data_IF_169353149672
#
_entry.id   IF_169353149672
#
_cell.length_a   1.000
_cell.length_b   1.000
_cell.length_c   1.000
_cell.angle_alpha   90.00
_cell.angle_beta   90.00
_cell.angle_gamma   90.00
#
_symmetry.space_group_name_H-M   'P 1'
#
loop_
_entity.id
_entity.type
_entity.pdbx_description
1 polymer ?
#
# COMPACT_ATOMS: atom_id res chain seq x y z
N UNK A 1 15.79 -10.48 -25.86
CA UNK A 1 16.43 -9.93 -24.41
C UNK A 1 15.13 -9.75 -23.22
N UNK A 2 15.18 -10.68 -22.03
CA UNK A 2 14.56 -10.84 -21.26
C UNK A 2 14.52 -9.94 -20.25
N UNK A 3 12.80 -9.46 -20.28
CA UNK A 3 12.87 -8.29 -19.07
C UNK A 3 12.57 -8.92 -17.76
N UNK A 4 13.39 -8.73 -16.87
CA UNK A 4 13.25 -9.45 -15.82
C UNK A 4 12.13 -8.77 -14.61
N UNK A 5 11.54 -8.46 -14.16
CA UNK A 5 10.18 -8.14 -13.64
C UNK A 5 10.73 -8.08 -12.32
N UNK A 6 11.23 -7.31 -11.40
CA UNK A 6 11.85 -6.83 -10.15
C UNK A 6 10.34 -6.77 -9.44
N UNK A 7 10.13 -8.36 -8.30
CA UNK A 7 9.05 -7.59 -7.52
C UNK A 7 9.46 -7.83 -6.18
N UNK A 8 8.67 -7.34 -5.08
CA UNK A 8 9.03 -6.85 -3.66
C UNK A 8 7.69 -8.44 -3.00
N UNK A 9 8.43 -8.72 -1.83
CA UNK A 9 7.64 -9.22 -1.33
C UNK A 9 6.95 -8.00 0.23
N UNK A 10 5.74 -7.89 0.50
CA UNK A 10 5.69 -6.89 1.77
C UNK A 10 4.24 -7.87 2.37
N UNK A 11 4.26 -7.31 3.41
CA UNK A 11 2.71 -7.74 3.72
C UNK A 11 1.47 -6.63 3.89
N UNK A 12 0.36 -7.03 3.48
CA UNK A 12 -0.82 -6.32 3.49
C UNK A 12 -1.83 -6.62 4.42
N UNK A 13 -1.97 -6.38 5.57
CA UNK A 13 -2.97 -6.82 6.30
C UNK A 13 -2.82 -7.75 7.04
N UNK A 14 -1.46 -8.08 7.38
CA UNK A 14 -1.25 -9.31 7.80
C UNK A 14 -0.51 -10.29 6.90
N UNK A 15 -0.76 -10.51 5.33
CA UNK A 15 -0.82 -11.65 4.78
C UNK A 15 0.65 -11.22 3.50
N UNK A 16 1.23 -11.53 3.75
CA UNK A 16 2.96 -11.46 2.33
C UNK A 16 1.81 -11.47 1.08
N UNK A 17 2.43 -10.51 0.17
CA UNK A 17 1.60 -9.98 -0.91
C UNK A 17 2.96 -10.02 -1.84
N UNK A 18 2.81 -10.25 -3.09
CA UNK A 18 3.85 -9.79 -4.62
C UNK A 18 3.50 -8.34 -4.77
N UNK A 19 4.39 -7.34 -5.33
CA UNK A 19 4.34 -6.45 -5.98
C UNK A 19 5.23 -5.56 -6.82
N UNK A 20 4.83 -5.48 -7.75
CA UNK A 20 5.95 -4.80 -8.52
C UNK A 20 6.75 -3.56 -7.79
N UNK A 21 8.18 -3.84 -8.27
CA UNK A 21 8.78 -2.38 -7.57
C UNK A 21 8.77 -1.43 -8.42
N UNK A 22 8.64 -0.33 -7.69
CA UNK A 22 8.82 0.85 -8.13
C UNK A 22 7.66 1.49 -8.04
N UNK A 23 6.27 0.73 -7.24
CA UNK A 23 5.76 2.01 -6.89
C UNK A 23 5.34 2.72 -5.82
N UNK A 24 4.34 3.63 -5.80
CA UNK A 24 4.63 4.44 -4.35
C UNK A 24 3.38 3.56 -3.66
N UNK A 25 3.43 3.86 -2.68
CA UNK A 25 2.04 3.85 -1.74
C UNK A 25 0.66 3.46 -1.58
N UNK A 26 0.66 5.00 -2.95
CA UNK A 26 -0.34 5.12 -3.57
C UNK A 26 -1.27 4.21 -4.59
N UNK A 27 -0.04 4.26 -5.35
CA UNK A 27 -0.42 3.07 -6.67
C UNK A 27 -0.34 1.85 -6.54
N UNK A 28 0.12 1.02 -5.22
CA UNK A 28 -0.65 0.26 -4.51
C UNK A 28 -1.40 -0.51 -4.20
N UNK A 29 -1.99 0.88 -3.09
CA UNK A 29 -3.64 0.73 -2.61
C UNK A 29 -4.45 0.55 -3.80
N UNK A 30 -4.34 1.19 -5.07
CA UNK A 30 -5.05 1.58 -5.87
C UNK A 30 -5.23 0.39 -6.80
N UNK A 31 -3.52 -0.58 -6.99
CA UNK A 31 -4.00 -1.92 -7.71
C UNK A 31 -4.68 -2.61 -6.95
N UNK A 32 -4.99 -2.96 -5.56
CA UNK A 32 -5.59 -3.71 -4.61
C UNK A 32 -7.06 -2.74 -4.40
N UNK A 33 -7.12 -2.22 -5.52
CA UNK A 33 -8.76 -1.36 -5.18
C UNK A 33 -8.62 -0.92 -4.04
N UNK A 34 -8.93 -0.14 -3.63
CA UNK A 34 -8.99 0.27 -1.61
C UNK A 34 -9.06 1.74 -3.14
N UNK A 35 -10.09 2.42 -2.07
CA UNK A 35 -10.37 3.53 -2.36
C UNK A 35 -9.58 4.88 -1.48
N UNK A 36 -8.20 5.33 -1.78
CA UNK A 36 -7.75 6.11 -1.06
C UNK A 36 -8.49 7.11 -0.26
N UNK A 37 -9.98 8.18 -0.36
CA UNK A 37 -10.34 8.80 0.39
C UNK A 37 -11.55 7.86 2.23
N UNK A 38 -11.51 6.58 1.70
CA UNK A 38 -12.21 5.81 2.11
C UNK A 38 -11.16 4.72 3.53
N UNK A 39 -9.87 5.35 3.28
CA UNK A 39 -9.00 3.96 4.19
C UNK A 39 -8.23 5.01 5.14
N UNK A 40 -7.29 3.79 5.88
CA UNK A 40 -6.65 4.96 6.88
C UNK A 40 -4.99 3.81 6.79
N UNK A 41 -4.03 4.28 6.32
CA UNK A 41 -3.25 3.27 6.37
C UNK A 41 -1.83 3.20 7.47
N UNK A 42 -1.75 2.30 7.84
CA UNK A 42 -0.79 2.37 8.67
C UNK A 42 0.65 1.68 7.93
N UNK A 43 1.78 2.18 8.07
CA UNK A 43 2.87 1.95 6.95
C UNK A 43 3.91 1.91 7.91
N UNK A 44 4.67 0.39 8.40
CA UNK A 44 5.67 0.06 9.07
C UNK A 44 5.11 0.42 10.44
N UNK A 45 3.34 0.36 11.32
CA UNK A 45 3.63 0.73 12.53
C UNK A 45 3.58 1.99 12.99
N UNK A 46 2.71 3.22 11.30
CA UNK A 46 3.01 4.58 12.06
C UNK A 46 1.89 4.91 10.84
N UNK A 47 1.07 5.44 11.13
CA UNK A 47 -0.06 6.26 10.59
C UNK A 47 0.82 6.93 9.53
N UNK A 48 0.75 6.89 8.37
CA UNK A 48 1.06 7.74 7.11
C UNK A 48 -0.08 8.66 6.27
N UNK A 49 -0.45 9.95 6.64
CA UNK A 49 -1.16 10.97 6.41
C UNK A 49 -1.16 10.69 4.44
N UNK A 50 -2.16 10.97 3.77
CA UNK A 50 -2.59 10.37 2.72
C UNK A 50 -1.93 11.32 1.68
N UNK A 51 -1.74 12.50 2.09
CA UNK A 51 -1.00 13.13 1.32
C UNK A 51 0.69 12.82 0.88
N UNK A 52 0.88 12.18 1.28
CA UNK A 52 2.32 11.40 1.55
C UNK A 52 2.62 10.14 0.56
N UNK A 53 1.32 9.66 0.44
CA UNK A 53 1.13 8.35 -0.09
C UNK A 53 1.79 8.58 -1.34
N UNK A 54 1.66 9.39 -2.74
CA UNK A 54 1.74 9.20 -3.66
C UNK A 54 3.66 9.20 -3.64
N UNK A 55 4.09 10.02 -2.87
CA UNK A 55 5.45 10.30 -2.49
C UNK A 55 6.44 9.08 -1.52
N UNK A 56 5.48 8.36 -0.97
CA UNK A 56 6.01 6.80 -0.66
C UNK A 56 6.64 5.73 -1.25
N UNK A 57 7.85 5.47 -1.52
CA UNK A 57 8.02 4.55 -1.87
C UNK A 57 7.70 2.86 -0.97
N UNK A 58 7.27 2.09 -1.66
CA UNK A 58 7.06 0.31 -1.24
C UNK A 58 8.36 -0.31 -1.32
N UNK A 59 8.52 -0.99 -0.28
CA UNK A 59 9.92 -1.37 -0.60
C UNK A 59 10.06 -2.98 -0.19
N UNK A 60 11.26 -3.70 -0.41
CA UNK A 60 11.03 -5.33 0.11
C UNK A 60 10.26 -5.12 1.73
N UNK A 61 10.26 -5.96 1.94
CA UNK A 61 9.61 -6.11 3.52
C UNK A 61 8.94 -5.37 4.38
N UNK A 62 8.31 -4.07 3.69
CA UNK A 62 7.53 -3.64 4.11
C UNK A 62 6.42 -3.78 4.65
N UNK A 63 5.61 -3.59 5.59
CA UNK A 63 3.97 -3.70 6.29
C UNK A 63 3.17 -2.46 5.87
N UNK A 64 2.22 -2.83 5.39
CA UNK A 64 1.27 -1.96 5.36
C UNK A 64 -0.38 -2.51 5.91
N UNK A 65 -0.65 -1.58 6.52
CA UNK A 65 -1.95 -2.19 6.95
C UNK A 65 -3.29 -1.15 7.00
N UNK A 66 -3.80 -1.79 5.83
CA UNK A 66 -5.47 -0.80 5.40
C UNK A 66 -6.34 -0.89 6.44
N UNK A 67 -7.37 0.25 6.88
CA UNK A 67 -8.57 -0.10 7.53
C UNK A 67 -9.32 0.86 6.73
N UNK A 68 -10.68 0.37 6.52
CA UNK A 68 -12.00 1.14 5.97
C UNK A 68 -11.85 1.70 6.74
N UNK A 69 -12.53 3.12 6.60
CA UNK A 69 -13.59 3.82 7.14
C UNK A 69 -14.70 3.76 6.77
N UNK A 70 -15.77 3.17 7.59
CA UNK A 70 -17.10 2.93 6.77
C UNK A 70 -17.54 4.22 7.29
N UNK A 71 -18.47 5.09 6.33
CA UNK A 71 -18.92 6.31 6.83
C UNK A 71 -19.64 6.37 6.99
N UNK A 72 -19.50 6.11 8.83
CA UNK A 72 -19.98 6.70 10.19
C UNK A 72 -21.72 6.77 9.66
N UNK A 73 -22.42 5.80 9.11
CA UNK A 73 -23.58 6.35 8.97
C UNK A 73 -23.78 7.53 8.35
N UNK A 74 -23.48 8.02 8.11
CA UNK A 74 -24.34 8.77 8.73
C UNK A 74 -25.24 9.16 7.79
#
# INVERSE_FOLDING_TARGET
MAMTEITLQISLNGDPIQCPAGLSLLQLLEQRGYKPQLVVVEFNGAILPRQRWPEQPVREADGVEVVTIVGGGS
#
